data_IF_274382885767
#
_entry.id   IF_274382885767
#
_cell.length_a   1.000
_cell.length_b   1.000
_cell.length_c   1.000
_cell.angle_alpha   90.00
_cell.angle_beta   90.00
_cell.angle_gamma   90.00
#
_symmetry.space_group_name_H-M   'P 1'
#
loop_
_entity.id
_entity.type
_entity.pdbx_description
1 polymer ?
#
# COMPACT_ATOMS: atom_id res chain seq x y z
N UNK A 1 8.41 0.02 5.36
CA UNK A 1 8.57 0.88 6.41
C UNK A 1 7.96 2.48 5.84
N UNK A 2 8.39 3.12 4.96
CA UNK A 2 8.01 4.77 4.61
C UNK A 2 7.10 4.72 3.57
N UNK A 3 7.35 4.68 2.28
CA UNK A 3 6.36 4.42 1.00
C UNK A 3 5.19 4.07 1.52
N UNK A 4 4.52 2.72 1.96
CA UNK A 4 3.62 2.07 2.41
C UNK A 4 2.82 2.74 2.86
N UNK A 5 2.98 3.59 4.15
CA UNK A 5 2.45 3.85 4.87
C UNK A 5 1.75 5.40 4.23
N UNK A 6 2.69 5.92 3.83
CA UNK A 6 2.16 7.11 2.61
C UNK A 6 1.69 7.22 1.81
N UNK A 7 1.14 5.83 1.21
CA UNK A 7 0.18 5.65 -0.01
C UNK A 7 -1.00 4.91 0.59
N UNK A 8 -0.88 3.75 1.49
CA UNK A 8 -2.17 2.78 1.29
C UNK A 8 -2.36 3.79 3.24
N UNK A 9 -2.04 4.58 3.53
CA UNK A 9 -2.51 4.58 5.35
C UNK A 9 -1.69 4.16 6.17
N UNK A 10 -1.29 4.70 7.32
CA UNK A 10 -0.53 4.04 8.30
C UNK A 10 -1.37 2.44 8.70
N UNK A 11 -2.82 2.57 9.52
CA UNK A 11 -3.28 1.00 9.62
C UNK A 11 -3.11 0.12 8.83
N UNK A 12 -3.04 0.32 7.11
CA UNK A 12 -3.12 -0.54 6.04
C UNK A 12 -1.68 -0.81 5.78
N UNK A 13 -0.66 0.06 6.38
CA UNK A 13 0.97 -0.41 6.13
C UNK A 13 1.17 -1.36 7.35
N UNK A 14 0.62 -1.16 8.27
CA UNK A 14 1.14 -1.95 9.58
C UNK A 14 0.32 -3.01 9.40
N UNK A 15 -0.98 -3.58 8.55
CA UNK A 15 -1.68 -4.86 9.14
C UNK A 15 -0.67 -5.51 7.52
N UNK A 16 -0.37 -4.97 6.61
CA UNK A 16 0.61 -5.46 5.68
C UNK A 16 2.12 -5.83 5.50
N UNK A 17 2.62 -4.74 6.10
CA UNK A 17 4.01 -4.80 7.11
C UNK A 17 3.92 -5.89 8.15
N UNK A 18 3.21 -6.39 8.86
CA UNK A 18 3.45 -7.16 10.17
C UNK A 18 2.68 -8.48 9.70
N UNK A 19 1.84 -8.87 8.45
CA UNK A 19 1.21 -10.29 8.13
C UNK A 19 1.85 -11.16 7.18
N UNK A 20 2.56 -9.80 6.09
CA UNK A 20 3.16 -10.09 4.84
C UNK A 20 1.86 -10.96 4.00
N UNK A 21 0.69 -10.57 4.23
CA UNK A 21 0.05 -11.50 3.21
C UNK A 21 0.17 -10.33 2.19
N UNK A 22 -0.84 -11.73 1.03
CA UNK A 22 -1.11 -11.37 -0.65
C UNK A 22 -2.26 -10.37 -0.26
N UNK A 23 -2.31 -9.10 -1.15
CA UNK A 23 -3.37 -8.68 -1.43
C UNK A 23 -3.79 -8.29 -3.18
N UNK A 24 -5.34 -9.20 -3.49
CA UNK A 24 -5.52 -9.40 -4.47
C UNK A 24 -5.64 -7.77 -5.62
N UNK A 25 -5.37 -8.05 -6.62
CA UNK A 25 -5.32 -6.69 -7.27
C UNK A 25 -6.60 -5.88 -7.09
N UNK A 26 -8.25 -5.83 -6.78
CA UNK A 26 -9.12 -4.94 -7.48
C UNK A 26 -8.65 -4.39 -5.70
N UNK A 27 -8.67 -5.13 -4.52
CA UNK A 27 -8.26 -4.53 -3.41
C UNK A 27 -7.08 -3.59 -3.43
N UNK A 28 -5.85 -3.56 -4.00
CA UNK A 28 -4.75 -3.01 -4.08
C UNK A 28 -4.90 -1.93 -4.35
N UNK A 29 -5.94 -1.79 -5.66
CA UNK A 29 -6.04 -0.63 -6.58
C UNK A 29 -7.27 0.60 -5.29
N UNK A 30 -8.11 -0.24 -4.85
CA UNK A 30 -8.88 0.31 -3.72
C UNK A 30 -7.71 1.03 -2.40
N UNK A 31 -6.86 0.34 -2.25
CA UNK A 31 -5.94 0.58 -1.13
C UNK A 31 -4.51 1.52 -1.59
N UNK A 32 -4.86 2.07 -2.82
CA UNK A 32 -4.04 3.05 -3.45
C UNK A 32 -2.71 2.32 -3.77
N UNK A 33 -2.22 1.27 -3.58
CA UNK A 33 -0.64 0.62 -3.72
C UNK A 33 -0.79 0.73 -5.10
N UNK A 34 -1.80 0.49 -6.16
CA UNK A 34 -2.20 -0.06 -7.97
C UNK A 34 -2.62 1.49 -7.95
N UNK A 35 -2.42 2.16 -9.25
CA UNK A 35 -3.25 2.94 -9.78
C UNK A 35 -4.31 2.84 -10.92
N UNK A 36 -3.66 1.69 -11.58
CA UNK A 36 -4.83 1.10 -12.62
C UNK A 36 -4.21 -0.28 -13.01
N UNK A 37 -5.68 -1.15 -13.39
CA UNK A 37 -5.96 -2.58 -13.27
C UNK A 37 -6.18 -2.97 -14.88
N UNK A 38 -5.69 -3.96 -15.18
CA UNK A 38 -5.99 -4.20 -16.46
C UNK A 38 -6.40 -5.40 -16.84
N UNK A 39 -7.86 -5.99 -17.17
CA UNK A 39 -8.46 -7.18 -17.15
C UNK A 39 -7.35 -8.07 -18.12
N UNK A 40 -7.23 -9.43 -17.74
CA UNK A 40 -6.72 -10.30 -18.07
C UNK A 40 -7.31 -10.60 -19.75
N UNK A 41 -6.76 -10.80 -21.23
CA UNK A 41 -7.41 -10.85 -21.97
C UNK A 41 -7.88 -12.60 -22.18
N UNK A 42 -8.68 -12.74 -23.04
CA UNK A 42 -9.13 -14.34 -23.26
C UNK A 42 -8.54 -15.11 -24.71
N UNK A 43 -8.54 -15.86 -25.50
CA UNK A 43 -7.73 -16.20 -26.08
C UNK A 43 -8.03 -15.57 -27.83
N UNK A 44 -6.52 -16.18 -28.15
CA UNK A 44 -6.69 -14.98 -29.46
C UNK A 44 -5.82 -15.72 -30.47
N UNK A 45 -4.90 -14.94 -30.92
CA UNK A 45 -3.86 -15.71 -32.31
C UNK A 45 -2.73 -16.34 -31.51
N UNK A 46 -2.36 -15.97 -30.01
CA UNK A 46 -1.04 -16.71 -28.92
C UNK A 46 -1.96 -17.35 -27.88
N UNK A 47 -1.59 -17.50 -27.00
CA UNK A 47 -1.91 -17.49 -25.48
C UNK A 47 -2.13 -16.58 -24.76
N UNK A 48 -3.39 -16.95 -23.77
CA UNK A 48 -3.82 -15.93 -23.18
C UNK A 48 -3.06 -14.79 -22.56
N UNK A 49 -2.02 -15.78 -21.79
CA UNK A 49 -1.12 -15.46 -20.93
C UNK A 49 -0.47 -14.21 -21.49
N UNK A 50 0.13 -15.23 -22.66
CA UNK A 50 1.58 -14.20 -23.65
C UNK A 50 0.67 -12.53 -24.20
N UNK A 51 -0.83 -12.95 -24.93
CA UNK A 51 -1.26 -11.79 -24.87
C UNK A 51 -1.69 -11.02 -24.18
N UNK A 52 -1.81 -11.26 -22.80
CA UNK A 52 -2.19 -10.20 -21.88
C UNK A 52 -1.14 -9.32 -21.17
N UNK A 53 0.22 -10.30 -21.55
CA UNK A 53 1.60 -9.59 -20.97
C UNK A 53 1.91 -8.59 -22.21
N UNK A 54 1.60 -8.56 -23.41
CA UNK A 54 2.07 -7.90 -24.60
C UNK A 54 0.71 -6.82 -24.65
N UNK A 55 -0.41 -6.85 -24.50
CA UNK A 55 -1.04 -6.08 -24.04
C UNK A 55 -0.86 -4.95 -22.79
N UNK A 56 -0.34 -5.70 -21.42
CA UNK A 56 0.11 -4.94 -20.38
C UNK A 56 1.06 -3.67 -20.84
N UNK A 57 1.51 -4.85 -21.84
CA UNK A 57 3.19 -3.87 -21.91
C UNK A 57 2.75 -2.64 -23.01
N UNK A 58 1.74 -2.84 -24.07
CA UNK A 58 0.92 -1.56 -24.67
C UNK A 58 0.36 -0.46 -23.68
N UNK A 59 -0.74 -1.08 -22.70
CA UNK A 59 -1.03 -0.21 -22.07
C UNK A 59 -0.14 0.67 -21.46
N UNK A 60 1.24 0.14 -20.63
CA UNK A 60 2.07 0.20 -19.65
C UNK A 60 3.23 2.02 -20.58
N UNK A 61 3.64 1.20 -21.94
CA UNK A 61 4.02 2.40 -22.45
C UNK A 61 2.99 3.45 -22.68
N UNK A 62 1.38 3.54 -23.50
CA UNK A 62 0.90 4.49 -23.83
C UNK A 62 0.82 5.18 -22.28
N UNK A 63 0.51 4.49 -20.93
CA UNK A 63 0.40 5.23 -20.17
C UNK A 63 1.97 5.84 -19.38
N UNK A 64 2.67 5.73 -19.74
CA UNK A 64 3.93 6.76 -19.57
C UNK A 64 4.29 7.89 -20.33
N UNK A 65 4.22 7.67 -21.51
CA UNK A 65 3.72 8.26 -22.50
C UNK A 65 2.99 9.32 -22.49
N UNK A 66 1.73 9.26 -22.17
CA UNK A 66 0.62 10.18 -21.24
C UNK A 66 0.96 10.88 -20.26
N UNK A 67 1.84 10.13 -19.29
CA UNK A 67 2.44 10.97 -17.79
C UNK A 67 3.45 11.82 -18.35
N UNK A 68 4.56 11.85 -19.53
CA UNK A 68 5.63 12.52 -20.21
C UNK A 68 4.77 13.85 -20.47
N UNK A 69 3.59 13.29 -21.48
CA UNK A 69 3.13 14.40 -21.53
C UNK A 69 2.46 15.70 -21.45
N UNK A 70 1.81 14.94 -20.30
CA UNK A 70 0.99 15.60 -19.31
C UNK A 70 -0.67 15.18 -19.15
N UNK A 71 -0.67 14.63 -20.42
CA UNK A 71 -2.28 13.69 -20.64
C UNK A 71 -2.72 13.26 -19.66
N UNK A 72 -1.95 12.42 -19.00
CA UNK A 72 -2.57 11.77 -17.54
C UNK A 72 -1.69 12.30 -16.66
N UNK A 73 -2.44 12.81 -15.59
CA UNK A 73 -2.05 13.02 -13.81
C UNK A 73 -2.63 12.00 -12.96
N UNK A 74 -1.12 11.77 -12.74
CA UNK A 74 -1.16 10.56 -11.51
C UNK A 74 -2.00 11.13 -10.42
N UNK A 75 -3.29 10.24 -10.09
CA UNK A 75 -4.33 10.55 -8.81
C UNK A 75 -4.13 10.40 -7.70
N UNK A 76 -3.39 11.46 -6.89
CA UNK A 76 -2.90 10.79 -5.68
C UNK A 76 -3.95 11.27 -4.26
N UNK A 77 -4.82 11.93 -4.70
CA UNK A 77 -6.05 12.20 -3.68
C UNK A 77 -6.70 11.33 -2.97
N UNK A 78 -5.86 10.97 -1.71
CA UNK A 78 -6.12 10.39 -0.51
C UNK A 78 -8.04 10.84 0.00
N UNK A 79 -8.28 9.17 -0.32
CA UNK A 79 -9.55 9.43 0.82
C UNK A 79 -10.37 10.00 1.75
N UNK A 80 -11.36 10.44 1.81
CA UNK A 80 -11.51 11.41 3.15
C UNK A 80 -11.34 10.72 4.44
N UNK A 81 -11.56 9.59 4.57
CA UNK A 81 -11.04 8.71 6.02
C UNK A 81 -9.54 8.75 6.42
N UNK A 82 -9.02 9.02 4.57
CA UNK A 82 -7.06 9.08 5.08
C UNK A 82 -6.62 10.27 5.49
N UNK A 83 -7.35 11.65 5.05
CA UNK A 83 -7.20 12.46 5.59
C UNK A 83 -7.53 13.00 7.06
N UNK A 84 -8.75 12.50 7.38
CA UNK A 84 -8.93 12.44 9.25
C UNK A 84 -7.86 11.53 9.67
N UNK A 85 -7.44 10.93 9.38
CA UNK A 85 -6.61 9.67 9.97
C UNK A 85 -5.27 10.84 10.00
N UNK A 86 -4.87 11.06 8.97
CA UNK A 86 -3.68 11.82 9.23
C UNK A 86 -3.54 12.63 9.62
N UNK A 87 -4.77 14.03 9.84
CA UNK A 87 -4.78 15.01 10.88
C UNK A 87 -4.43 14.63 12.30
N UNK A 88 -5.72 12.94 12.33
CA UNK A 88 -5.47 12.49 13.73
C UNK A 88 -4.03 12.01 14.62
N UNK A 89 -3.25 11.42 13.58
CA UNK A 89 -1.92 10.81 13.56
C UNK A 89 -0.79 12.09 13.68
N UNK A 90 -1.22 13.66 13.57
CA UNK A 90 -0.61 14.81 13.98
C UNK A 90 -0.41 14.73 15.83
N UNK A 91 -1.44 14.16 16.31
CA UNK A 91 -1.29 14.46 17.89
C UNK A 91 0.02 13.24 18.30
N UNK A 92 0.06 13.23 19.46
CA UNK A 92 1.61 12.52 19.62
C UNK A 92 0.33 11.24 20.03
N UNK A 93 -0.48 11.80 21.20
CA UNK A 93 -1.20 10.61 22.39
C UNK A 93 -2.13 9.41 21.16
N UNK A 94 -2.85 10.46 19.98
CA UNK A 94 -3.22 9.03 19.32
C UNK A 94 -1.81 8.41 18.47
N UNK A 95 -1.09 8.58 18.29
CA UNK A 95 -0.05 7.74 17.67
C UNK A 95 0.19 7.13 18.36
N UNK A 96 0.63 7.53 20.02
CA UNK A 96 1.20 6.38 21.29
C UNK A 96 -0.25 5.31 21.27
N UNK A 97 -1.33 5.85 21.27
CA UNK A 97 -2.43 4.40 21.30
C UNK A 97 -2.64 3.78 21.06
N UNK A 98 -2.15 4.09 19.49
CA UNK A 98 -2.16 2.66 17.96
C UNK A 98 -0.90 2.28 17.86
N UNK A 99 0.02 2.44 18.20
CA UNK A 99 1.44 1.63 17.94
C UNK A 99 1.64 0.84 18.99
N UNK A 100 0.87 0.99 20.89
CA UNK A 100 0.77 0.45 22.03
C UNK A 100 -0.19 -0.69 21.60
N UNK A 101 -1.12 -0.65 20.82
CA UNK A 101 -2.00 -0.99 20.71
C UNK A 101 -1.81 -2.15 20.04
N UNK A 102 -0.95 -2.17 18.49
CA UNK A 102 -0.54 -2.44 17.78
C UNK A 102 0.91 -3.53 18.50
N UNK A 103 1.80 -3.28 19.17
CA UNK A 103 2.53 -4.02 19.41
C UNK A 103 2.32 -4.77 20.69
N UNK A 104 1.09 -4.43 21.23
CA UNK A 104 -0.07 -5.46 22.33
C UNK A 104 -0.43 -6.80 21.51
N UNK A 105 -1.38 -6.27 20.29
CA UNK A 105 -1.41 -7.53 19.53
C UNK A 105 -0.21 -8.24 18.77
N UNK A 106 0.58 -7.79 18.19
CA UNK A 106 1.93 -8.18 17.85
C UNK A 106 2.67 -9.72 19.05
N UNK A 107 2.57 -8.77 20.29
CA UNK A 107 3.14 -9.51 21.54
C UNK A 107 2.07 -10.71 21.64
N UNK A 108 0.54 -10.52 21.86
CA UNK A 108 -0.32 -11.31 21.95
C UNK A 108 0.08 -13.03 20.98
N UNK A 109 0.13 -12.30 19.34
CA UNK A 109 0.13 -13.53 18.46
C UNK A 109 1.73 -13.91 18.37
N UNK A 110 2.38 -13.33 18.70
CA UNK A 110 4.08 -13.78 18.69
C UNK A 110 4.40 -14.40 19.71
N UNK A 111 4.17 -14.28 20.86
CA UNK A 111 4.36 -14.66 22.42
C UNK A 111 5.90 -14.05 22.72
N UNK A 112 6.19 -12.98 21.72
CA UNK A 112 7.83 -12.09 21.89
C UNK A 112 8.53 -12.63 21.32
N UNK A 113 8.88 -13.85 20.88
CA UNK A 113 9.58 -14.97 20.25
C UNK A 113 9.90 -14.53 18.61
N UNK A 114 9.57 -13.44 17.94
CA UNK A 114 9.67 -12.91 16.57
C UNK A 114 10.17 -11.71 16.79
N UNK A 115 11.39 -11.46 17.10
CA UNK A 115 12.01 -9.81 16.70
C UNK A 115 11.42 -8.84 15.82
N UNK A 116 11.22 -9.57 14.10
CA UNK A 116 10.83 -8.74 12.61
C UNK A 116 9.71 -8.20 13.08
N UNK A 117 8.47 -8.33 13.36
CA UNK A 117 6.91 -7.67 13.91
C UNK A 117 7.32 -6.51 14.78
N UNK A 118 8.21 -6.54 16.20
CA UNK A 118 8.59 -5.05 16.61
C UNK A 118 9.75 -4.74 16.11
N UNK A 119 10.29 -4.75 15.63
CA UNK A 119 11.30 -4.10 14.78
C UNK A 119 10.52 -2.94 13.57
N UNK A 120 9.56 -3.91 12.57
CA UNK A 120 8.81 -3.16 11.75
C UNK A 120 7.73 -2.16 12.43
N UNK A 121 7.12 -2.40 13.50
CA UNK A 121 6.59 -1.55 14.24
C UNK A 121 7.27 0.01 14.91
N UNK A 122 8.54 -0.16 15.24
CA UNK A 122 9.87 0.66 15.67
C UNK A 122 9.54 1.20 14.63
N UNK A 123 10.26 0.36 13.19
CA UNK A 123 10.77 1.86 12.24
C UNK A 123 9.52 1.76 11.38
N UNK A 124 8.53 1.93 11.45
CA UNK A 124 7.54 2.48 10.75
C UNK A 124 6.78 3.43 11.94
N UNK A 125 6.77 3.48 13.20
CA UNK A 125 6.89 4.84 14.22
C UNK A 125 7.82 5.94 13.87
N UNK A 126 9.17 5.47 14.05
CA UNK A 126 10.56 6.45 13.50
C UNK A 126 10.24 7.05 12.09
N UNK A 127 9.38 6.65 11.36
CA UNK A 127 9.31 7.12 10.01
C UNK A 127 8.20 8.12 10.34
N UNK A 128 6.94 8.39 10.67
CA UNK A 128 5.99 9.13 10.73
C UNK A 128 6.19 10.04 12.12
N UNK A 129 7.00 9.80 13.19
CA UNK A 129 7.79 10.36 14.25
C UNK A 129 8.39 12.17 13.31
N UNK A 130 9.16 11.16 12.65
CA UNK A 130 10.39 12.06 11.61
C UNK A 130 10.37 12.54 10.64
N UNK A 131 9.21 11.79 9.55
CA UNK A 131 9.19 11.74 7.82
C UNK A 131 8.00 12.30 7.31
#
# INVERSE_FOLDING_TARGET
TQRLPKLAGIPAALDLELTGKTVKADRAKKMKIVDLLVDPLGPGLGTPEQRTMEYLEDIAVQSARALASGELKADRKKSLMDKIMNLAFQYDWVKDQVFKKAKGQVMKLTGGLYPAPLKILEVIRVGVDKG
#
